data_IF_043548903837
#
_entry.id   IF_043548903837
#
_cell.length_a   1.000
_cell.length_b   1.000
_cell.length_c   1.000
_cell.angle_alpha   90.00
_cell.angle_beta   90.00
_cell.angle_gamma   90.00
#
_symmetry.space_group_name_H-M   'P 1'
#
loop_
_entity.id
_entity.type
_entity.pdbx_description
1 polymer ?
#
# COMPACT_ATOMS: atom_id res chain seq x y z
N UNK A 1 -33.28 62.11 -35.42
CA UNK A 1 -33.51 61.31 -34.39
C UNK A 1 -32.84 59.51 -34.74
N UNK A 2 -31.09 59.68 -35.18
CA UNK A 2 -30.69 58.80 -35.82
C UNK A 2 -29.70 57.85 -35.17
N UNK A 3 -28.91 59.02 -34.05
CA UNK A 3 -27.50 58.55 -33.67
C UNK A 3 -27.37 57.86 -32.17
N UNK A 4 -28.53 58.16 -31.22
CA UNK A 4 -28.49 57.49 -29.77
C UNK A 4 -29.06 55.78 -30.42
N UNK A 5 -29.37 55.36 -30.98
CA UNK A 5 -29.54 53.99 -31.34
C UNK A 5 -27.95 52.93 -31.92
N UNK A 6 -27.19 54.23 -32.58
CA UNK A 6 -26.07 53.33 -33.13
C UNK A 6 -24.92 53.23 -32.23
N UNK A 7 -25.08 54.08 -30.95
CA UNK A 7 -23.75 54.16 -29.90
C UNK A 7 -24.87 53.02 -28.95
N UNK A 8 -26.12 52.90 -28.79
CA UNK A 8 -26.78 51.43 -27.95
C UNK A 8 -26.31 50.14 -28.38
N UNK A 9 -26.12 50.18 -29.66
CA UNK A 9 -25.92 49.02 -30.65
C UNK A 9 -24.36 48.77 -30.01
N UNK A 10 -23.50 49.21 -30.58
CA UNK A 10 -21.91 49.31 -30.22
C UNK A 10 -21.68 48.93 -28.98
N UNK A 11 -22.46 49.54 -27.78
CA UNK A 11 -21.90 49.25 -26.90
C UNK A 11 -22.46 48.14 -25.90
N UNK A 12 -24.12 47.31 -26.89
CA UNK A 12 -23.94 46.31 -26.30
C UNK A 12 -23.47 44.82 -26.79
N UNK A 13 -22.46 45.42 -28.13
CA UNK A 13 -21.86 44.17 -28.71
C UNK A 13 -20.11 44.73 -27.94
N UNK A 14 -20.03 45.70 -27.54
CA UNK A 14 -18.72 46.06 -26.80
C UNK A 14 -18.96 45.14 -25.45
N UNK A 15 -20.26 44.80 -24.70
CA UNK A 15 -20.65 44.10 -23.42
C UNK A 15 -20.30 42.54 -23.69
N UNK A 16 -20.63 42.18 -24.95
CA UNK A 16 -20.87 40.74 -25.24
C UNK A 16 -19.96 40.50 -25.83
N UNK A 17 -18.84 41.25 -26.11
CA UNK A 17 -17.37 40.38 -26.20
C UNK A 17 -16.70 40.40 -24.76
N UNK A 18 -16.92 41.17 -23.92
CA UNK A 18 -15.98 40.85 -22.48
C UNK A 18 -16.84 40.40 -21.89
N UNK A 19 -18.01 40.16 -21.98
CA UNK A 19 -18.62 38.56 -21.41
C UNK A 19 -17.97 37.34 -21.60
N UNK A 20 -17.41 36.86 -22.60
CA UNK A 20 -16.93 35.80 -23.51
C UNK A 20 -15.79 35.22 -21.88
N UNK A 21 -16.33 34.07 -21.63
CA UNK A 21 -15.29 33.41 -20.37
C UNK A 21 -13.79 32.88 -21.56
N UNK A 22 -12.83 33.30 -21.12
CA UNK A 22 -11.80 33.31 -21.38
C UNK A 22 -11.26 32.04 -20.96
N UNK A 23 -11.76 30.80 -20.43
CA UNK A 23 -11.66 29.40 -20.16
C UNK A 23 -12.73 28.82 -20.63
N UNK A 24 -12.81 28.26 -21.90
CA UNK A 24 -14.13 27.30 -22.15
C UNK A 24 -14.28 26.20 -20.76
N UNK A 25 -15.66 25.91 -19.99
CA UNK A 25 -15.67 24.71 -19.16
C UNK A 25 -15.81 23.78 -19.73
N UNK A 26 -15.17 22.72 -19.63
CA UNK A 26 -14.96 21.53 -20.44
C UNK A 26 -16.49 20.67 -19.63
N UNK A 27 -17.61 20.71 -20.54
CA UNK A 27 -18.90 20.27 -20.56
C UNK A 27 -18.90 18.24 -20.85
N UNK A 28 -18.20 17.79 -20.94
CA UNK A 28 -17.97 16.44 -21.06
C UNK A 28 -17.42 15.92 -19.64
N UNK A 29 -18.23 14.47 -19.33
CA UNK A 29 -18.28 13.94 -17.88
C UNK A 29 -17.09 13.20 -18.00
N UNK A 30 -16.29 12.96 -18.93
CA UNK A 30 -14.71 12.51 -18.96
C UNK A 30 -13.98 13.39 -18.09
N UNK A 31 -13.83 14.60 -18.81
CA UNK A 31 -12.88 15.66 -18.60
C UNK A 31 -13.40 16.13 -16.97
N UNK A 32 -14.10 16.01 -16.21
CA UNK A 32 -14.55 16.11 -14.80
C UNK A 32 -14.12 14.91 -14.08
N UNK A 33 -13.86 13.72 -14.98
CA UNK A 33 -13.29 12.40 -14.10
C UNK A 33 -11.68 12.84 -14.23
N UNK A 34 -11.17 13.31 -15.30
CA UNK A 34 -9.96 13.37 -15.37
C UNK A 34 -9.27 14.56 -14.21
N UNK A 35 -10.23 15.82 -14.16
CA UNK A 35 -9.79 16.87 -13.06
C UNK A 35 -9.76 16.23 -11.72
N UNK A 36 -10.64 15.49 -11.45
CA UNK A 36 -11.52 14.28 -10.02
C UNK A 36 -9.67 13.53 -9.94
N UNK A 37 -9.25 12.52 -10.85
CA UNK A 37 -8.09 11.48 -10.48
C UNK A 37 -6.86 12.68 -10.41
N UNK A 38 -6.71 13.80 -11.47
CA UNK A 38 -5.59 14.91 -11.14
C UNK A 38 -5.47 15.24 -9.96
N UNK A 39 -6.90 15.67 -9.30
CA UNK A 39 -6.56 15.73 -7.66
C UNK A 39 -6.14 15.01 -7.13
N UNK A 40 -6.76 14.19 -7.13
CA UNK A 40 -6.62 13.24 -5.99
C UNK A 40 -4.84 12.20 -6.11
N UNK A 41 -4.67 12.51 -6.99
CA UNK A 41 -2.89 11.93 -7.69
C UNK A 41 -2.07 12.84 -6.65
N UNK A 42 -2.68 13.86 -6.89
CA UNK A 42 -1.75 15.39 -6.31
C UNK A 42 -2.06 15.79 -4.67
N UNK A 43 -3.13 15.29 -4.24
CA UNK A 43 -2.81 15.31 -2.74
C UNK A 43 -2.55 14.15 -2.29
N UNK A 44 -2.67 12.34 -2.80
CA UNK A 44 -1.82 11.81 -2.39
C UNK A 44 -0.17 11.95 -2.62
N UNK A 45 0.57 12.44 -3.59
CA UNK A 45 1.55 13.39 -3.40
C UNK A 45 2.31 14.20 -2.19
N UNK A 46 1.54 15.15 -2.46
CA UNK A 46 1.38 15.67 -0.46
C UNK A 46 1.64 15.14 0.37
N UNK A 47 0.37 14.29 0.34
CA UNK A 47 0.50 13.62 1.45
C UNK A 47 1.52 12.42 2.13
N UNK A 48 2.30 12.19 1.06
CA UNK A 48 3.22 11.08 0.98
C UNK A 48 4.41 11.29 1.47
N UNK A 49 4.99 12.40 2.22
CA UNK A 49 6.05 12.74 3.16
C UNK A 49 5.94 13.14 4.52
N UNK A 50 4.11 13.33 4.96
CA UNK A 50 3.23 12.75 6.30
C UNK A 50 3.41 11.73 6.37
N UNK A 51 2.67 10.73 5.22
CA UNK A 51 2.74 8.86 5.42
C UNK A 51 4.36 8.88 5.67
N UNK A 52 5.15 9.04 4.87
CA UNK A 52 6.22 8.56 5.34
C UNK A 52 6.84 9.00 6.49
N UNK A 53 6.65 10.65 7.73
CA UNK A 53 7.20 10.89 9.04
C UNK A 53 6.37 9.87 9.55
N UNK A 54 4.72 9.10 9.73
CA UNK A 54 3.88 8.65 10.39
C UNK A 54 4.58 7.39 10.48
N UNK A 55 5.10 5.85 9.32
CA UNK A 55 5.70 5.06 9.51
C UNK A 55 6.70 5.54 10.19
N UNK A 56 7.99 6.84 9.79
CA UNK A 56 8.62 6.41 10.04
C UNK A 56 8.98 6.78 12.20
N UNK A 57 8.02 7.18 12.92
CA UNK A 57 7.38 6.97 14.23
C UNK A 57 7.55 5.89 15.07
N UNK A 58 8.04 4.39 14.31
CA UNK A 58 8.14 3.29 14.83
C UNK A 58 6.88 2.89 14.60
N UNK A 59 5.48 3.26 13.88
CA UNK A 59 4.28 2.50 13.50
C UNK A 59 4.75 1.71 12.50
N UNK A 60 4.05 0.31 13.16
CA UNK A 60 4.12 -0.72 12.17
C UNK A 60 2.43 -0.97 12.07
N UNK A 61 2.47 -1.09 10.84
CA UNK A 61 0.75 -1.27 10.28
C UNK A 61 0.72 -3.01 10.25
N UNK A 62 0.79 -3.35 11.34
CA UNK A 62 0.24 -5.70 11.04
C UNK A 62 -1.49 -5.60 11.17
N UNK A 63 -1.34 -7.03 10.48
CA UNK A 63 -3.30 -6.94 9.69
C UNK A 63 -2.48 -8.83 10.92
N UNK A 64 -3.19 -8.73 12.41
CA UNK A 64 -3.01 -10.29 12.80
C UNK A 64 -3.92 -11.46 12.07
N UNK A 65 -3.63 -12.24 11.84
CA UNK A 65 -4.09 -13.36 11.18
C UNK A 65 -4.82 -14.39 11.96
N UNK A 66 -6.15 -14.93 12.19
CA UNK A 66 -6.38 -15.83 13.55
C UNK A 66 -6.08 -17.26 12.87
N UNK A 67 -6.67 -18.19 13.66
CA UNK A 67 -6.66 -19.77 13.48
C UNK A 67 -4.90 -20.15 13.16
N UNK A 68 -3.76 -19.42 13.84
CA UNK A 68 -2.04 -20.03 13.92
C UNK A 68 -1.70 -19.81 14.96
N UNK A 69 -0.67 -21.00 15.66
CA UNK A 69 -0.11 -20.49 16.51
C UNK A 69 0.70 -19.34 16.02
N UNK A 70 0.80 -18.87 17.32
CA UNK A 70 1.96 -17.79 17.38
C UNK A 70 1.39 -16.05 16.57
N UNK A 71 0.11 -16.22 16.56
CA UNK A 71 -0.76 -15.26 15.71
C UNK A 71 0.07 -14.08 15.58
N UNK A 72 0.48 -13.59 17.06
CA UNK A 72 1.56 -11.83 16.98
C UNK A 72 2.67 -12.29 15.78
N UNK A 73 3.20 -13.34 15.93
CA UNK A 73 4.39 -13.86 15.27
C UNK A 73 4.51 -14.14 13.77
N UNK A 74 3.90 -14.09 13.21
CA UNK A 74 2.85 -14.66 11.79
C UNK A 74 1.61 -13.40 11.53
N UNK A 75 1.70 -12.45 11.05
CA UNK A 75 1.11 -11.53 10.86
C UNK A 75 0.71 -11.71 9.07
N UNK A 76 -0.35 -11.61 8.90
CA UNK A 76 -0.84 -11.63 7.36
C UNK A 76 0.00 -10.78 6.91
N UNK A 77 -0.27 -9.34 7.30
CA UNK A 77 0.76 -8.53 6.45
C UNK A 77 0.89 -7.63 7.97
N UNK A 78 2.39 -7.19 7.92
CA UNK A 78 2.97 -6.43 8.73
C UNK A 78 4.48 -5.28 7.28
N UNK A 79 3.61 -4.16 7.87
CA UNK A 79 4.63 -3.31 6.87
C UNK A 79 5.28 -2.09 8.28
N UNK A 80 6.48 -2.37 7.84
CA UNK A 80 7.45 -1.33 8.76
C UNK A 80 8.60 -0.55 8.24
N UNK A 81 8.70 0.28 9.10
CA UNK A 81 10.11 1.21 7.85
C UNK A 81 11.29 0.81 9.66
N UNK A 82 12.05 0.14 8.43
CA UNK A 82 13.63 0.11 9.53
C UNK A 82 14.25 1.11 9.35
N UNK A 83 14.98 1.87 10.50
CA UNK A 83 15.96 2.80 10.53
C UNK A 83 17.44 2.22 11.21
N UNK A 84 17.55 1.40 11.44
CA UNK A 84 18.74 0.89 11.93
C UNK A 84 19.97 1.88 11.54
N UNK A 85 20.99 1.82 12.51
CA UNK A 85 22.60 1.99 11.64
C UNK A 85 22.78 1.38 10.63
N UNK A 86 22.83 -0.03 10.89
CA UNK A 86 23.73 -1.07 9.75
C UNK A 86 22.19 -1.54 8.41
N UNK A 87 21.18 -1.24 8.93
CA UNK A 87 19.70 -1.61 8.06
C UNK A 87 18.64 -0.65 7.63
N UNK A 88 18.44 -0.12 6.97
CA UNK A 88 17.35 0.57 6.52
C UNK A 88 16.55 0.80 5.51
N UNK A 89 15.54 0.73 5.26
CA UNK A 89 14.15 0.86 4.09
C UNK A 89 12.63 0.26 4.61
N UNK A 90 12.41 0.05 3.56
CA UNK A 90 11.18 -0.49 4.16
C UNK A 90 10.94 -1.88 3.86
N UNK A 91 10.54 -2.50 4.94
CA UNK A 91 10.44 -4.28 5.28
C UNK A 91 8.78 -4.53 4.84
N UNK A 92 8.58 -5.46 4.20
CA UNK A 92 6.86 -5.63 4.19
C UNK A 92 7.01 -7.30 4.28
N UNK A 93 6.35 -8.32 5.42
CA UNK A 93 6.50 -8.84 6.14
C UNK A 93 5.09 -9.79 5.53
N UNK A 94 4.91 -10.93 5.35
CA UNK A 94 3.88 -11.69 4.82
C UNK A 94 3.99 -12.99 5.39
N UNK A 95 3.20 -13.68 6.51
CA UNK A 95 2.87 -15.28 6.28
C UNK A 95 1.40 -15.27 5.26
N UNK A 96 1.46 -16.74 5.44
CA UNK A 96 0.59 -17.47 4.83
C UNK A 96 0.63 -19.12 4.98
N UNK A 97 -0.47 -19.64 5.22
CA UNK A 97 -0.11 -20.82 5.62
C UNK A 97 0.02 -21.90 4.09
N UNK A 98 1.07 -22.55 4.02
CA UNK A 98 1.61 -23.40 2.88
C UNK A 98 0.80 -24.74 3.49
N UNK A 99 0.89 -25.40 4.24
CA UNK A 99 -0.27 -26.69 4.24
C UNK A 99 -0.72 -26.21 5.75
N UNK A 100 -1.77 -27.71 5.52
CA UNK A 100 -2.50 -27.78 6.80
C UNK A 100 -3.05 -28.92 7.28
N UNK A 101 -2.69 -29.88 7.99
CA UNK A 101 -3.40 -31.12 8.60
C UNK A 101 -3.57 -30.96 9.73
N UNK A 102 -4.51 -32.13 9.69
CA UNK A 102 -4.80 -32.11 11.72
C UNK A 102 -3.69 -32.36 12.35
N UNK A 103 -2.25 -32.71 12.00
CA UNK A 103 -1.43 -32.84 13.28
C UNK A 103 0.01 -32.09 12.43
N UNK A 104 -0.14 -31.47 11.70
CA UNK A 104 0.81 -30.46 11.16
C UNK A 104 0.42 -29.30 10.20
N UNK A 105 0.94 -28.22 10.35
CA UNK A 105 0.91 -26.81 10.07
C UNK A 105 2.23 -26.51 9.73
N UNK A 106 1.96 -25.76 8.50
CA UNK A 106 3.29 -25.18 7.75
C UNK A 106 2.74 -23.80 7.29
N UNK A 107 4.07 -22.76 7.92
CA UNK A 107 3.72 -21.26 7.26
C UNK A 107 4.43 -20.96 6.90
N UNK A 108 4.75 -19.99 5.16
CA UNK A 108 5.31 -19.75 4.48
C UNK A 108 5.31 -18.54 5.02
N UNK A 109 6.34 -17.78 5.25
CA UNK A 109 6.69 -16.48 5.69
C UNK A 109 7.63 -15.76 4.82
N UNK A 110 6.95 -14.73 3.57
CA UNK A 110 8.00 -13.72 2.54
C UNK A 110 8.05 -12.63 3.10
N UNK A 111 9.49 -11.66 3.38
CA UNK A 111 10.12 -10.71 4.02
C UNK A 111 10.60 -10.37 2.47
N UNK A 112 9.59 -8.95 2.24
CA UNK A 112 10.46 -8.22 0.75
C UNK A 112 10.82 -6.75 1.41
N UNK A 113 11.86 -6.43 1.15
CA UNK A 113 13.04 -5.29 1.40
C UNK A 113 12.16 -4.03 0.08
N UNK A 114 11.74 -3.18 0.29
CA UNK A 114 11.83 -1.93 -0.65
C UNK A 114 12.62 -1.04 -0.13
N UNK A 115 13.37 -0.09 -1.20
CA UNK A 115 14.58 0.86 -0.74
C UNK A 115 15.49 0.37 0.21
N UNK A 116 15.90 -1.05 0.30
CA UNK A 116 16.58 -1.13 1.33
C UNK A 116 18.29 -0.60 1.38
N UNK A 117 18.76 -0.71 1.91
CA UNK A 117 20.50 0.03 2.17
C UNK A 117 20.87 -1.03 3.30
N UNK A 118 21.83 -2.35 3.21
CA UNK A 118 22.45 -2.81 4.53
C UNK A 118 23.80 -3.22 4.00
N UNK A 119 24.19 -3.21 4.97
CA UNK A 119 25.89 -3.51 5.07
C UNK A 119 26.29 -5.26 4.23
N UNK A 120 25.17 -6.02 4.86
CA UNK A 120 25.24 -7.45 3.98
C UNK A 120 24.48 -7.05 3.07
N UNK A 121 24.55 -7.88 1.56
CA UNK A 121 23.94 -7.93 0.74
C UNK A 121 23.02 -8.98 1.28
N UNK A 122 21.49 -8.70 2.10
CA UNK A 122 20.35 -9.33 2.46
C UNK A 122 19.24 -8.40 1.09
N UNK A 123 19.19 -9.54 1.23
CA UNK A 123 17.60 -9.72 -0.14
C UNK A 123 15.98 -9.95 0.51
N UNK A 124 15.50 -9.90 -0.39
CA UNK A 124 14.16 -10.44 0.04
C UNK A 124 14.35 -12.10 0.60
N UNK A 125 13.77 -12.23 1.56
CA UNK A 125 13.71 -13.32 2.13
C UNK A 125 12.89 -14.36 2.31
N UNK A 126 12.75 -15.84 2.49
CA UNK A 126 11.12 -16.56 2.01
C UNK A 126 11.74 -17.51 3.60
N UNK A 127 10.99 -17.75 4.31
CA UNK A 127 10.75 -18.35 5.22
C UNK A 127 9.67 -19.49 5.20
N UNK A 128 10.22 -20.96 5.86
CA UNK A 128 9.13 -21.65 6.25
C UNK A 128 9.39 -22.23 7.45
N UNK A 129 7.92 -22.26 8.02
CA UNK A 129 7.92 -22.63 9.70
C UNK A 129 7.26 -23.87 9.83
N UNK A 130 7.35 -24.80 10.43
CA UNK A 130 6.48 -26.34 10.29
C UNK A 130 6.07 -26.52 12.33
N UNK A 131 4.98 -26.48 12.39
CA UNK A 131 4.25 -27.27 13.80
C UNK A 131 3.60 -28.26 13.70
N UNK A 132 3.95 -28.96 14.82
CA UNK A 132 3.25 -30.26 14.67
C UNK A 132 2.65 -30.40 16.23
N UNK A 133 1.72 -31.33 16.18
CA UNK A 133 0.85 -31.81 17.79
C UNK A 133 -0.06 -32.86 17.88
N UNK A 134 0.14 -33.35 18.82
CA UNK A 134 0.25 -34.79 19.09
C UNK A 134 -1.35 -34.83 18.99
N UNK A 135 -1.77 -34.14 18.64
CA UNK A 135 -3.69 -34.36 19.07
C UNK A 135 -4.35 -33.07 18.84
N UNK A 136 -5.43 -32.99 18.54
CA UNK A 136 -6.27 -31.69 18.17
C UNK A 136 -6.00 -30.83 19.16
N UNK A 137 -6.40 -31.52 20.41
CA UNK A 137 -6.30 -30.58 21.77
C UNK A 137 -4.89 -29.97 22.45
N UNK A 138 -3.72 -30.71 21.49
CA UNK A 138 -2.27 -30.38 21.79
C UNK A 138 -2.12 -28.69 21.43
N UNK A 139 -0.86 -28.29 22.36
CA UNK A 139 -0.46 -27.53 21.99
C UNK A 139 0.38 -27.62 20.73
N UNK A 140 0.24 -26.78 19.43
CA UNK A 140 1.48 -26.69 18.84
C UNK A 140 2.95 -26.57 19.10
N UNK A 141 3.64 -27.45 18.59
CA UNK A 141 4.98 -27.13 18.93
C UNK A 141 5.84 -27.23 17.28
N UNK A 142 6.69 -26.22 17.58
CA UNK A 142 7.61 -26.05 16.28
C UNK A 142 8.80 -26.95 16.19
N UNK A 143 8.33 -27.70 14.71
CA UNK A 143 9.40 -28.85 14.91
C UNK A 143 10.37 -28.45 13.74
N UNK A 144 10.50 -27.19 13.17
CA UNK A 144 11.34 -27.18 12.10
C UNK A 144 11.26 -25.48 11.67
N UNK A 145 12.47 -24.94 11.39
CA UNK A 145 12.23 -23.81 10.71
C UNK A 145 13.20 -24.06 9.24
N UNK A 146 13.38 -23.37 7.88
CA UNK A 146 13.68 -23.74 6.71
C UNK A 146 13.56 -22.33 6.12
N UNK A 147 14.72 -22.00 5.41
CA UNK A 147 14.97 -21.58 4.80
C UNK A 147 14.61 -21.75 2.66
N UNK A 148 13.84 -20.84 2.99
CA UNK A 148 12.68 -20.83 1.56
C UNK A 148 11.37 -21.17 1.53
N UNK A 149 10.46 -21.79 0.42
CA UNK A 149 9.63 -22.31 0.38
C UNK A 149 9.00 -23.40 0.81
N UNK A 150 8.02 -23.76 1.57
CA UNK A 150 7.81 -24.83 2.37
C UNK A 150 8.15 -26.34 1.72
N UNK A 151 8.46 -26.63 1.14
CA UNK A 151 8.43 -28.15 0.69
C UNK A 151 7.18 -28.86 0.67
N UNK A 152 6.36 -29.02 -0.11
CA UNK A 152 5.61 -30.01 0.04
C UNK A 152 5.81 -31.35 0.74
N UNK A 153 5.75 -31.80 2.13
CA UNK A 153 6.00 -32.98 2.24
C UNK A 153 6.51 -34.12 1.91
N UNK A 154 7.67 -34.12 1.06
CA UNK A 154 7.78 -35.69 1.05
C UNK A 154 9.33 -36.00 1.58
N UNK A 155 9.11 -36.53 2.88
CA UNK A 155 9.93 -37.36 3.14
C UNK A 155 9.24 -38.07 3.60
#
# INVERSE_FOLDING_TARGET
>A
MNEESTTSAEMEEYYRQSRRPLIPRPTTPLARFGCGVVLVIWFAILLMPFAMFWLGSGRTITIPQGNIPDASDHPYLEVRLVMDADNRGLQIKQAGVAERRDEQLCIEERVTYLLWQSEENSGNALYCQCYERENAEAEWALSGTTDGRCEDGSQ
#
